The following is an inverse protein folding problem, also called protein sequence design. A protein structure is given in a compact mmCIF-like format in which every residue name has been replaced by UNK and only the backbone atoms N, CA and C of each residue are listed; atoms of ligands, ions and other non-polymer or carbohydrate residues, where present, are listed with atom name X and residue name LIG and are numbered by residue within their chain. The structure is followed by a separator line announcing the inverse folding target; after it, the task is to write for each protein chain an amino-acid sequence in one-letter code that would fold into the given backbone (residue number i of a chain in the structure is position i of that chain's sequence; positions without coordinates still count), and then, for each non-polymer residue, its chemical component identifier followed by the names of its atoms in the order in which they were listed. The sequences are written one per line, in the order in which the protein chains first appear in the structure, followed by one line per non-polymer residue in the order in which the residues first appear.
data_IF_134057776706
#
_entry.id   IF_134057776706
#
_cell.length_a   1.000
_cell.length_b   1.000
_cell.length_c   1.000
_cell.angle_alpha   90.00
_cell.angle_beta   90.00
_cell.angle_gamma   90.00
#
_symmetry.space_group_name_H-M   'P 1'
#
loop_
_entity.id
_entity.type
_entity.pdbx_description
1 polymer ?
#
# COMPACT_ATOMS: atom_id res chain seq x y z
N UNK A 1 -16.73 -33.38 18.78
CA UNK A 1 -18.82 -33.66 18.17
C UNK A 1 -18.86 -32.20 18.54
N UNK A 2 -19.10 -31.30 17.38
CA UNK A 2 -19.38 -29.94 17.63
C UNK A 2 -21.18 -29.77 17.43
N UNK A 3 -21.75 -29.70 18.29
CA UNK A 3 -23.13 -29.59 18.35
C UNK A 3 -23.26 -28.20 17.58
N UNK A 4 -23.77 -27.38 16.00
CA UNK A 4 -24.12 -26.76 15.34
C UNK A 4 -25.86 -26.73 15.68
N UNK A 5 -26.56 -26.35 16.66
CA UNK A 5 -28.04 -26.95 16.40
C UNK A 5 -28.61 -25.73 15.27
N UNK A 6 -28.63 -25.80 14.08
CA UNK A 6 -29.19 -25.35 13.07
C UNK A 6 -31.12 -25.94 13.49
N UNK A 7 -31.98 -24.80 13.47
CA UNK A 7 -33.47 -25.07 13.69
C UNK A 7 -34.17 -25.59 12.63
N UNK A 8 -33.90 -25.53 11.37
CA UNK A 8 -35.09 -26.16 10.10
C UNK A 8 -34.22 -27.60 9.98
N UNK A 9 -34.93 -28.63 9.89
CA UNK A 9 -34.98 -29.67 9.45
C UNK A 9 -33.94 -29.78 7.89
N UNK A 10 -34.99 -29.28 7.25
CA UNK A 10 -33.86 -29.91 5.60
C UNK A 10 -32.74 -28.55 5.30
N UNK A 11 -32.86 -27.72 6.27
CA UNK A 11 -31.12 -27.20 6.34
C UNK A 11 -30.18 -28.21 7.01
N UNK A 12 -30.60 -28.68 8.28
CA UNK A 12 -29.61 -29.65 8.47
C UNK A 12 -29.50 -30.84 7.86
N UNK A 13 -30.22 -31.22 6.82
CA UNK A 13 -29.60 -32.14 5.74
C UNK A 13 -29.08 -31.68 5.18
N UNK A 14 -29.08 -30.62 3.98
CA UNK A 14 -28.43 -30.42 3.45
C UNK A 14 -26.77 -29.83 3.49
N UNK A 15 -26.81 -29.15 5.02
CA UNK A 15 -25.77 -29.07 5.77
C UNK A 15 -24.74 -30.26 5.80
N UNK A 16 -25.61 -31.24 6.29
CA UNK A 16 -24.54 -32.75 6.78
C UNK A 16 -24.26 -33.56 5.64
N UNK A 17 -25.30 -32.97 4.06
CA UNK A 17 -25.25 -33.85 3.03
C UNK A 17 -23.66 -33.21 2.72
N UNK A 18 -24.21 -31.66 2.62
CA UNK A 18 -22.50 -30.89 1.99
C UNK A 18 -21.43 -30.95 2.50
N UNK A 19 -21.93 -31.34 4.12
CA UNK A 19 -20.20 -31.80 4.83
C UNK A 19 -19.70 -33.17 5.09
N UNK A 20 -20.64 -34.08 4.55
CA UNK A 20 -20.30 -35.31 3.86
C UNK A 20 -19.21 -35.18 2.78
N UNK A 21 -20.05 -34.51 1.51
CA UNK A 21 -19.43 -34.64 0.37
C UNK A 21 -17.75 -33.85 0.03
N UNK A 22 -17.83 -33.06 1.10
CA UNK A 22 -16.13 -32.15 1.23
C UNK A 22 -15.72 -32.91 1.92
N UNK A 23 -16.13 -33.61 3.26
CA UNK A 23 -15.04 -34.50 3.79
C UNK A 23 -14.90 -35.98 3.14
N UNK A 24 -15.85 -36.14 2.71
CA UNK A 24 -15.37 -37.45 1.59
C UNK A 24 -14.59 -37.51 0.44
N UNK A 25 -14.62 -35.90 -0.31
CA UNK A 25 -13.56 -35.62 -0.98
C UNK A 25 -11.99 -35.52 -0.46
N UNK A 26 -11.79 -34.73 0.81
CA UNK A 26 -10.73 -34.51 1.39
C UNK A 26 -10.33 -36.11 1.67
N UNK A 27 -11.03 -37.06 2.26
CA UNK A 27 -10.74 -38.24 3.11
C UNK A 27 -9.97 -39.03 1.39
N UNK A 28 -9.84 -38.79 0.39
CA UNK A 28 -9.53 -39.39 -0.36
C UNK A 28 -8.07 -39.52 -0.71
N UNK A 29 -7.63 -38.29 -0.05
CA UNK A 29 -6.31 -37.61 0.19
C UNK A 29 -5.37 -38.01 1.16
N UNK A 30 -5.35 -39.17 2.02
CA UNK A 30 -4.86 -39.26 2.93
C UNK A 30 -4.54 -40.66 3.34
N UNK A 31 -3.12 -41.08 2.66
CA UNK A 31 -2.42 -42.02 3.41
C UNK A 31 -1.18 -41.46 3.72
N UNK A 32 -1.17 -40.63 5.44
CA UNK A 32 0.02 -40.16 5.88
C UNK A 32 0.04 -38.91 6.77
N UNK A 33 -1.08 -38.03 6.57
CA UNK A 33 -0.78 -36.51 6.76
C UNK A 33 -1.37 -36.64 8.82
N UNK A 34 -0.45 -35.51 9.70
CA UNK A 34 -0.36 -35.67 10.47
C UNK A 34 -2.35 -34.74 11.39
N UNK A 35 -2.11 -34.66 12.59
CA UNK A 35 -3.18 -35.34 13.25
C UNK A 35 -3.59 -33.27 13.51
N UNK A 36 -3.09 -32.75 13.43
CA UNK A 36 -2.93 -31.10 13.51
C UNK A 36 -3.44 -30.65 11.96
N UNK A 37 -2.76 -31.57 11.15
CA UNK A 37 -3.35 -30.50 9.61
C UNK A 37 -4.82 -30.99 9.73
N UNK A 38 -5.01 -32.66 10.32
CA UNK A 38 -6.21 -32.70 10.02
C UNK A 38 -7.59 -32.39 11.02
N UNK A 39 -6.94 -31.49 11.81
CA UNK A 39 -7.93 -30.74 12.47
C UNK A 39 -8.11 -29.52 11.77
N UNK A 40 -6.93 -28.54 11.44
CA UNK A 40 -6.82 -27.46 10.40
C UNK A 40 -8.20 -27.50 8.94
N UNK A 41 -8.20 -29.07 8.72
CA UNK A 41 -8.79 -29.50 7.34
C UNK A 41 -9.92 -29.60 7.54
N UNK A 42 -10.33 -30.37 8.64
CA UNK A 42 -11.69 -30.09 9.64
C UNK A 42 -12.62 -29.21 9.69
N UNK A 43 -11.62 -28.05 10.33
CA UNK A 43 -12.22 -27.03 10.96
C UNK A 43 -12.63 -26.28 9.60
N UNK A 44 -11.74 -25.79 8.18
CA UNK A 44 -11.93 -25.10 6.97
C UNK A 44 -13.30 -25.58 6.21
N UNK A 45 -13.39 -27.32 6.39
CA UNK A 45 -14.45 -27.70 5.46
C UNK A 45 -16.18 -27.25 6.66
N UNK A 46 -15.84 -27.31 7.87
CA UNK A 46 -17.11 -27.09 8.31
C UNK A 46 -17.44 -25.27 8.39
N UNK A 47 -16.22 -24.53 7.88
CA UNK A 47 -16.69 -23.32 7.54
C UNK A 47 -17.48 -23.19 6.41
N UNK A 48 -16.84 -23.40 5.38
CA UNK A 48 -16.78 -23.60 4.10
C UNK A 48 -18.29 -23.83 3.83
N UNK A 49 -19.29 -25.18 4.47
CA UNK A 49 -20.11 -25.81 4.09
C UNK A 49 -20.96 -24.79 4.62
N UNK A 50 -21.04 -23.51 6.06
CA UNK A 50 -21.47 -23.07 6.73
C UNK A 50 -21.89 -21.53 5.74
N UNK A 51 -20.92 -21.47 5.04
CA UNK A 51 -21.04 -20.29 3.89
C UNK A 51 -21.94 -20.62 3.09
N UNK A 52 -22.20 -21.68 2.65
CA UNK A 52 -22.72 -22.75 0.89
C UNK A 52 -24.30 -22.78 1.75
N UNK A 53 -24.60 -23.50 2.55
CA UNK A 53 -25.89 -23.68 3.28
C UNK A 53 -26.85 -22.90 4.14
N UNK A 54 -25.49 -21.80 4.78
CA UNK A 54 -26.37 -20.20 5.57
C UNK A 54 -26.82 -19.07 4.77
N UNK A 55 -25.73 -19.37 3.83
CA UNK A 55 -25.93 -17.83 2.92
C UNK A 55 -25.60 -16.77 3.59
N UNK A 56 -24.87 -16.59 4.92
CA UNK A 56 -24.26 -15.30 5.68
C UNK A 56 -23.11 -14.93 4.67
N UNK A 57 -23.52 -13.75 4.35
CA UNK A 57 -22.51 -12.82 3.88
C UNK A 57 -23.07 -11.73 5.32
N UNK A 58 -21.57 -11.63 5.80
CA UNK A 58 -21.43 -11.23 7.17
C UNK A 58 -21.71 -10.04 6.92
N UNK A 59 -22.98 -9.13 7.54
CA UNK A 59 -23.40 -7.76 7.67
C UNK A 59 -22.47 -7.63 9.27
N UNK A 60 -21.34 -6.85 9.24
CA UNK A 60 -20.86 -6.57 10.44
C UNK A 60 -21.58 -5.83 11.22
N UNK A 61 -22.53 -6.22 12.26
CA UNK A 61 -23.02 -5.45 13.64
C UNK A 61 -21.70 -4.68 13.92
N UNK A 62 -21.10 -4.06 13.35
CA UNK A 62 -20.22 -3.14 13.90
C UNK A 62 -20.22 -1.53 14.93
N UNK A 63 -19.78 -1.33 16.17
CA UNK A 63 -20.45 -0.36 17.02
C UNK A 63 -20.74 1.06 16.46
N UNK A 64 -21.97 0.98 16.38
CA UNK A 64 -22.40 2.74 15.23
C UNK A 64 -22.01 3.69 16.20
N UNK A 65 -21.27 4.05 16.04
CA UNK A 65 -20.83 6.07 16.34
C UNK A 65 -22.54 6.00 16.95
N UNK A 66 -22.23 6.19 18.74
CA UNK A 66 -23.71 6.99 18.93
C UNK A 66 -24.50 8.03 18.11
N UNK A 67 -25.41 7.90 17.87
CA UNK A 67 -25.99 9.30 17.57
C UNK A 67 -25.76 10.46 17.42
N UNK A 68 -25.44 10.88 18.68
CA UNK A 68 -24.69 12.06 19.59
C UNK A 68 -23.46 11.96 19.12
N UNK A 69 -22.40 11.28 18.70
CA UNK A 69 -21.39 11.22 18.03
C UNK A 69 -21.42 11.92 16.22
N UNK A 70 -22.60 11.24 15.60
CA UNK A 70 -22.75 11.11 14.30
C UNK A 70 -23.33 12.69 14.42
N UNK A 71 -23.96 13.48 14.99
CA UNK A 71 -24.45 14.61 14.52
C UNK A 71 -23.72 15.44 15.51
N UNK A 72 -22.65 15.57 16.43
CA UNK A 72 -21.98 16.01 16.52
C UNK A 72 -20.32 16.20 15.73
N UNK A 73 -20.17 15.27 14.64
CA UNK A 73 -19.49 15.53 13.75
C UNK A 73 -20.03 15.76 12.31
N UNK A 74 -21.20 15.90 12.11
CA UNK A 74 -21.78 16.63 11.06
C UNK A 74 -22.01 17.88 11.22
N UNK A 75 -22.15 18.36 13.12
CA UNK A 75 -22.26 19.95 13.15
C UNK A 75 -20.19 20.34 13.34
N UNK A 76 -19.58 19.62 13.48
CA UNK A 76 -18.39 19.95 13.11
C UNK A 76 -17.60 19.83 11.52
N UNK A 77 -18.31 19.12 10.49
CA UNK A 77 -18.31 18.86 8.99
C UNK A 77 -18.91 20.99 8.34
N UNK A 78 -20.11 21.04 9.09
CA UNK A 78 -21.17 22.29 8.57
C UNK A 78 -20.39 23.66 9.11
N UNK A 79 -18.65 23.73 9.68
CA UNK A 79 -17.87 24.63 10.30
C UNK A 79 -16.70 24.52 9.78
N UNK A 80 -16.66 23.67 8.70
CA UNK A 80 -15.01 23.24 8.25
C UNK A 80 -14.95 24.62 7.01
N UNK A 81 -15.52 25.52 6.78
CA UNK A 81 -15.30 26.13 5.12
C UNK A 81 -15.98 27.23 5.74
N UNK A 82 -16.35 27.55 6.73
CA UNK A 82 -16.97 29.27 7.13
C UNK A 82 -16.47 30.19 8.01
N UNK A 83 -16.06 31.25 7.12
CA UNK A 83 -15.06 32.32 7.12
C UNK A 83 -15.62 33.23 8.64
N UNK A 84 -15.87 32.83 9.80
CA UNK A 84 -16.24 33.81 10.89
C UNK A 84 -15.07 33.40 11.81
N UNK A 85 -14.49 34.81 12.77
CA UNK A 85 -13.46 34.56 13.87
C UNK A 85 -14.30 33.78 14.80
N UNK A 86 -15.25 33.56 15.41
CA UNK A 86 -15.87 32.49 16.37
C UNK A 86 -15.79 31.25 15.98
N UNK A 87 -15.87 30.55 14.60
CA UNK A 87 -16.13 29.31 14.11
C UNK A 87 -14.75 28.43 14.09
N UNK A 88 -13.77 29.25 14.28
CA UNK A 88 -12.31 28.26 14.62
C UNK A 88 -12.15 27.76 16.08
N UNK A 89 -12.44 28.72 17.16
CA UNK A 89 -12.83 28.24 18.39
C UNK A 89 -13.79 26.94 18.84
N UNK A 90 -15.05 27.30 18.47
CA UNK A 90 -16.10 26.13 18.35
C UNK A 90 -15.68 25.07 17.67
N UNK A 91 -14.88 25.17 16.32
CA UNK A 91 -14.44 23.92 15.61
C UNK A 91 -13.89 22.93 16.54
N UNK A 92 -12.82 23.57 17.67
CA UNK A 92 -11.90 23.01 18.11
C UNK A 92 -12.47 22.48 19.60
N UNK A 93 -13.81 23.44 20.03
CA UNK A 93 -13.87 22.29 20.78
C UNK A 93 -14.88 21.58 20.74
N UNK A 94 -15.61 21.61 19.57
CA UNK A 94 -16.74 20.24 18.75
C UNK A 94 -15.55 19.14 18.66
N UNK A 95 -14.64 19.35 17.98
CA UNK A 95 -13.40 17.98 17.77
C UNK A 95 -12.98 17.48 19.06
N UNK A 96 -13.07 18.17 19.97
CA UNK A 96 -12.03 17.52 21.80
C UNK A 96 -13.27 16.71 22.07
N UNK A 97 -14.98 17.12 21.89
CA UNK A 97 -15.94 16.83 22.67
C UNK A 97 -16.12 15.40 21.95
N UNK A 98 -16.09 15.41 20.35
CA UNK A 98 -16.23 14.46 19.51
C UNK A 98 -15.31 12.88 19.86
N UNK A 99 -13.90 13.83 19.89
CA UNK A 99 -12.75 12.66 20.29
C UNK A 99 -12.86 12.35 21.78
N UNK A 100 -13.83 12.80 22.74
CA UNK A 100 -13.43 12.42 24.61
C UNK A 100 -15.07 11.82 24.29
N UNK A 101 -15.96 12.12 23.56
CA UNK A 101 -17.26 11.16 23.49
C UNK A 101 -17.06 9.86 23.13
N UNK A 102 -16.00 10.22 21.97
CA UNK A 102 -16.12 8.60 21.17
C UNK A 102 -14.95 7.40 21.92
N UNK A 103 -14.17 8.02 22.57
CA UNK A 103 -13.38 7.25 23.75
C UNK A 103 -14.31 6.48 24.47
N UNK A 104 -15.31 7.23 25.40
CA UNK A 104 -15.98 6.95 26.25
C UNK A 104 -17.06 5.33 25.68
N UNK A 105 -17.65 6.19 24.63
CA UNK A 105 -17.88 4.71 23.95
C UNK A 105 -17.31 3.58 23.64
N UNK A 106 -15.85 3.35 23.10
CA UNK A 106 -15.15 2.56 23.04
C UNK A 106 -14.80 1.77 24.24
N UNK A 107 -14.78 2.66 25.43
CA UNK A 107 -14.11 1.97 26.65
C UNK A 107 -15.59 1.18 27.76
N UNK A 108 -16.63 1.56 27.34
CA UNK A 108 -17.84 1.28 27.62
C UNK A 108 -18.18 -0.51 26.65
N UNK A 109 -17.96 -0.31 25.79
CA UNK A 109 -17.95 -1.22 25.20
C UNK A 109 -16.68 -2.25 25.22
N UNK A 110 -15.64 -1.96 25.19
CA UNK A 110 -14.93 -3.26 26.00
C UNK A 110 -15.13 -3.95 27.41
N UNK A 111 -16.03 -2.84 28.51
CA UNK A 111 -15.84 -3.05 29.71
C UNK A 111 -17.57 -4.01 29.86
N UNK A 112 -17.91 -4.01 28.76
CA UNK A 112 -19.27 -4.84 28.44
C UNK A 112 -19.13 -5.89 27.29
N UNK A 113 -18.11 -5.92 26.70
CA UNK A 113 -17.73 -7.01 26.01
C UNK A 113 -16.90 -7.80 27.28
N UNK A 114 -16.35 -7.39 27.70
CA UNK A 114 -15.08 -8.28 29.02
C UNK A 114 -16.37 -8.72 30.13
N UNK A 115 -17.55 -8.02 30.75
CA UNK A 115 -18.24 -8.43 31.10
C UNK A 115 -19.31 -9.82 30.35
N UNK A 116 -19.36 -9.78 28.80
CA UNK A 116 -19.82 -10.56 28.47
C UNK A 116 -18.98 -12.31 28.44
N UNK A 117 -18.08 -12.01 28.64
CA UNK A 117 -16.60 -12.95 28.38
C UNK A 117 -16.75 -13.39 30.02
N UNK A 118 -16.83 -12.87 30.65
CA UNK A 118 -16.28 -13.20 32.27
C UNK A 118 -18.41 -14.28 32.05
N UNK A 119 -19.48 -13.76 32.09
CA UNK A 119 -20.71 -14.09 32.48
C UNK A 119 -20.66 -16.00 31.43
N UNK A 120 -20.05 -15.62 30.31
CA UNK A 120 -20.30 -16.79 29.30
C UNK A 120 -18.85 -17.84 29.63
N UNK A 121 -17.90 -17.56 30.35
CA UNK A 121 -17.15 -18.21 31.08
C UNK A 121 -17.67 -18.92 32.22
N UNK A 122 -18.82 -18.10 33.15
CA UNK A 122 -19.25 -18.64 34.24
C UNK A 122 -20.28 -19.64 34.00
N UNK A 123 -21.13 -19.62 32.82
CA UNK A 123 -22.07 -20.29 32.78
C UNK A 123 -21.75 -21.52 31.25
N UNK A 124 -19.88 -22.12 31.48
CA UNK A 124 -19.61 -22.66 30.53
C UNK A 124 -20.18 -22.80 29.14
N UNK A 125 -20.32 -21.66 28.43
CA UNK A 125 -20.14 -20.93 26.83
C UNK A 125 -19.21 -20.49 26.20
N UNK A 126 -18.06 -21.75 26.88
CA UNK A 126 -16.71 -21.12 26.37
C UNK A 126 -16.50 -21.13 24.64
N UNK A 127 -16.97 -21.51 23.60
CA UNK A 127 -17.31 -21.37 22.62
C UNK A 127 -17.82 -19.51 22.03
N UNK A 128 -19.12 -19.07 22.68
CA UNK A 128 -19.30 -17.29 23.25
C UNK A 128 -18.49 -16.84 23.91
N UNK A 129 -17.54 -17.31 24.68
CA UNK A 129 -16.33 -16.81 25.20
C UNK A 129 -15.60 -16.21 24.70
N UNK A 130 -15.06 -17.33 23.93
CA UNK A 130 -13.88 -17.19 22.94
C UNK A 130 -14.19 -16.79 21.43
N UNK A 131 -15.70 -16.19 21.28
CA UNK A 131 -16.14 -14.96 20.10
C UNK A 131 -16.26 -14.15 20.98
N UNK A 132 -16.55 -13.85 21.72
CA UNK A 132 -16.23 -12.45 22.40
C UNK A 132 -15.13 -11.93 22.82
N UNK A 133 -13.89 -12.57 23.12
CA UNK A 133 -12.68 -12.55 23.16
C UNK A 133 -12.10 -12.48 21.90
N UNK A 134 -12.20 -12.93 20.97
CA UNK A 134 -12.19 -12.61 19.48
C UNK A 134 -12.19 -11.53 19.29
N UNK A 135 -13.45 -10.88 19.32
CA UNK A 135 -13.88 -9.81 18.91
C UNK A 135 -13.65 -8.78 19.36
N UNK A 136 -13.05 -9.11 21.01
CA UNK A 136 -12.37 -8.01 21.75
C UNK A 136 -10.44 -8.27 21.01
N UNK A 137 -10.17 -9.03 21.10
CA UNK A 137 -8.78 -9.11 20.17
C UNK A 137 -8.66 -8.81 18.45
N UNK A 138 -9.61 -9.04 18.06
CA UNK A 138 -9.83 -8.81 16.08
C UNK A 138 -10.45 -7.35 16.87
N UNK A 139 -10.45 -6.25 17.14
CA UNK A 139 -10.36 -5.05 17.36
C UNK A 139 -9.43 -4.18 16.14
N UNK A 140 -9.74 -4.91 15.32
CA UNK A 140 -8.93 -3.68 14.69
C UNK A 140 -9.18 -2.77 14.37
N UNK A 141 -8.56 -1.90 15.50
CA UNK A 141 -7.93 -0.57 15.22
C UNK A 141 -7.83 -0.14 17.33
N UNK A 142 -7.05 -1.41 18.31
CA UNK A 142 -5.84 -1.17 19.13
C UNK A 142 -4.77 -1.22 18.18
N UNK A 143 -4.38 0.34 17.31
CA UNK A 143 -3.63 1.04 17.17
C UNK A 143 -1.54 0.08 18.23
N UNK A 144 -1.47 -0.79 17.42
CA UNK A 144 -0.02 -1.51 17.33
C UNK A 144 0.76 -0.12 17.57
N UNK A 145 0.98 0.41 18.49
CA UNK A 145 1.87 1.42 19.05
C UNK A 145 3.21 0.75 19.23
N UNK A 146 3.82 0.37 18.02
CA UNK A 146 5.57 0.30 17.98
C UNK A 146 5.71 -0.01 16.80
N UNK A 147 6.46 1.46 16.19
CA UNK A 147 6.78 0.97 14.83
C UNK A 147 6.28 1.88 14.19
N UNK A 148 5.03 2.00 13.72
CA UNK A 148 4.25 2.80 12.81
C UNK A 148 3.35 3.62 13.66
N UNK A 149 4.16 5.34 12.87
CA UNK A 149 2.64 5.81 12.67
C UNK A 149 1.82 5.34 12.36
N UNK A 150 0.45 5.95 13.31
CA UNK A 150 -1.43 5.66 12.84
C UNK A 150 -1.54 5.74 11.37
N UNK A 151 -0.34 5.98 10.44
CA UNK A 151 -0.75 6.34 8.89
C UNK A 151 -0.22 5.73 8.13
N UNK A 152 0.89 4.56 8.48
CA UNK A 152 1.52 3.54 7.64
C UNK A 152 2.60 4.68 7.08
N UNK A 153 3.39 6.04 7.56
CA UNK A 153 4.50 6.27 7.07
C UNK A 153 5.97 5.78 7.10
N UNK A 154 6.56 5.75 6.24
CA UNK A 154 7.76 5.53 6.15
C UNK A 154 9.09 6.99 6.20
N UNK A 155 9.82 6.75 7.48
CA UNK A 155 11.21 7.91 7.13
C UNK A 155 11.87 8.13 6.57
N UNK A 156 12.47 9.36 5.97
CA UNK A 156 13.91 9.64 5.60
C UNK A 156 14.35 10.54 6.31
N UNK A 157 15.67 10.44 6.48
CA UNK A 157 16.28 11.62 6.93
C UNK A 157 17.29 12.66 5.94
N UNK A 158 16.96 13.36 5.58
CA UNK A 158 17.64 14.26 5.04
C UNK A 158 18.09 15.60 5.49
N UNK A 159 19.51 16.18 4.99
CA UNK A 159 19.99 17.02 5.91
C UNK A 159 19.16 18.79 6.09
N UNK A 160 19.26 18.86 7.52
CA UNK A 160 19.00 20.66 6.80
C UNK A 160 19.77 21.11 6.59
N UNK A 161 19.48 22.18 5.91
CA UNK A 161 19.74 23.74 5.83
C UNK A 161 19.70 24.58 6.78
N UNK A 162 18.95 24.68 7.36
CA UNK A 162 18.78 25.70 8.76
C UNK A 162 19.60 25.19 10.27
N UNK A 163 20.00 24.35 10.19
CA UNK A 163 20.22 23.82 11.74
C UNK A 163 21.74 22.15 11.32
N UNK A 164 22.56 22.28 11.81
CA UNK A 164 23.29 20.77 11.73
C UNK A 164 22.49 20.01 12.68
N UNK A 165 21.97 19.06 11.70
CA UNK A 165 21.20 17.99 11.87
C UNK A 165 20.29 17.31 10.60
N UNK A 166 19.69 16.20 10.77
CA UNK A 166 18.62 15.89 9.73
C UNK A 166 17.77 15.85 10.22
N UNK A 167 16.81 16.48 9.14
CA UNK A 167 15.20 16.53 9.23
C UNK A 167 14.33 15.19 8.91
N UNK A 168 13.22 14.55 9.13
CA UNK A 168 12.88 14.02 9.12
C UNK A 168 11.53 14.00 8.16
N UNK A 169 11.68 13.23 6.79
CA UNK A 169 10.37 13.07 5.91
C UNK A 169 9.41 12.42 5.85
N UNK A 170 8.66 12.70 5.69
CA UNK A 170 7.44 11.01 6.33
C UNK A 170 6.53 10.60 4.82
N UNK A 171 6.51 9.73 4.33
CA UNK A 171 6.25 9.33 3.25
C UNK A 171 5.37 8.00 3.18
N UNK A 172 3.51 7.68 2.72
CA UNK A 172 3.23 6.61 2.75
C UNK A 172 4.09 5.71 2.07
N UNK A 173 3.85 4.39 2.47
CA UNK A 173 4.38 3.17 2.03
C UNK A 173 4.64 3.45 0.76
N UNK A 174 3.52 3.39 -0.13
CA UNK A 174 4.27 3.34 -1.59
C UNK A 174 4.43 4.75 -2.10
N UNK A 175 4.48 5.85 -1.61
CA UNK A 175 5.34 7.10 -1.89
C UNK A 175 6.77 7.67 -1.51
N UNK A 176 7.39 6.42 -0.79
CA UNK A 176 8.33 6.45 -0.06
C UNK A 176 9.62 5.85 -1.31
N UNK A 177 9.05 4.64 -1.48
CA UNK A 177 9.54 3.37 -2.97
C UNK A 177 9.25 4.60 -4.00
N UNK A 178 8.17 4.95 -4.69
CA UNK A 178 7.97 5.65 -5.60
C UNK A 178 10.17 6.48 -5.90
N UNK A 179 9.67 7.42 -4.33
CA UNK A 179 10.51 8.79 -4.28
C UNK A 179 12.23 8.15 -3.75
N UNK A 180 12.57 7.60 -3.22
CA UNK A 180 13.15 7.21 -2.26
C UNK A 180 14.04 5.92 -3.02
N UNK A 181 13.37 5.04 -3.79
CA UNK A 181 14.05 3.53 -4.29
C UNK A 181 15.78 3.09 -3.89
N UNK A 182 15.45 2.47 -2.22
CA UNK A 182 16.46 1.87 -2.02
C UNK A 182 17.02 1.16 -2.50
N UNK A 183 17.65 0.50 -2.63
CA UNK A 183 18.55 -0.23 -3.16
C UNK A 183 18.62 -1.59 -2.39
N UNK A 184 18.65 -1.26 -1.17
CA UNK A 184 18.66 -3.10 -0.68
C UNK A 184 18.20 -2.04 0.71
N UNK A 185 17.42 -3.51 1.70
CA UNK A 185 16.92 -3.26 2.72
C UNK A 185 17.76 -3.02 3.83
N UNK A 186 19.16 -3.16 3.90
CA UNK A 186 20.10 -2.67 4.49
C UNK A 186 20.28 -0.36 4.07
N UNK A 187 19.39 -0.10 3.13
CA UNK A 187 19.81 1.32 3.24
C UNK A 187 18.43 1.84 4.12
N UNK A 188 18.01 1.05 5.10
CA UNK A 188 16.60 1.48 5.58
C UNK A 188 16.80 1.20 7.31
N UNK A 189 17.22 2.35 7.47
CA UNK A 189 17.44 2.38 8.94
C UNK A 189 16.23 1.96 9.99
N UNK A 190 16.54 1.18 11.17
CA UNK A 190 15.82 0.49 11.67
C UNK A 190 15.29 -0.60 11.49
N UNK A 191 15.27 -1.32 10.00
CA UNK A 191 14.72 -2.43 8.98
C UNK A 191 14.61 -3.36 9.89
N UNK A 192 15.38 -3.74 10.97
CA UNK A 192 15.28 -4.89 11.84
C UNK A 192 14.42 -5.27 13.14
N UNK A 193 13.71 -3.84 13.73
CA UNK A 193 13.06 -3.41 14.58
C UNK A 193 11.79 -3.33 13.96
N UNK A 194 11.19 -3.44 12.72
CA UNK A 194 9.99 -3.43 12.16
C UNK A 194 9.50 -4.81 12.62
N UNK A 195 8.26 -5.14 12.39
CA UNK A 195 7.34 -6.58 12.31
C UNK A 195 7.98 -7.37 11.59
N UNK A 196 7.45 -8.57 11.74
CA UNK A 196 8.00 -9.55 10.40
C UNK A 196 7.07 -9.25 9.10
N UNK A 197 5.60 -9.00 9.20
CA UNK A 197 5.54 -8.92 8.24
C UNK A 197 5.10 -7.83 7.34
N UNK A 198 5.96 -6.67 8.28
CA UNK A 198 5.91 -5.57 7.41
C UNK A 198 7.72 -5.89 6.81
N UNK A 199 8.58 -6.06 7.60
CA UNK A 199 9.80 -6.37 6.98
C UNK A 199 9.47 -7.59 5.89
N UNK A 200 8.50 -8.70 5.88
CA UNK A 200 8.50 -8.59 4.02
C UNK A 200 8.04 -7.93 3.42
N UNK A 201 6.89 -7.08 3.72
CA UNK A 201 6.58 -6.32 2.77
C UNK A 201 7.29 -5.17 2.07
N UNK A 202 7.82 -4.74 3.38
CA UNK A 202 9.34 -3.80 2.50
C UNK A 202 10.34 -4.72 1.71
N UNK A 203 10.93 -6.22 2.30
CA UNK A 203 11.76 -6.69 1.09
C UNK A 203 11.08 -7.37 -0.46
N UNK A 204 9.78 -7.62 -0.69
CA UNK A 204 8.97 -7.79 -1.84
C UNK A 204 9.27 -6.13 -2.36
N UNK A 205 8.88 -5.22 -1.81
CA UNK A 205 8.90 -3.67 -2.06
C UNK A 205 10.42 -3.25 -2.85
N UNK A 206 11.32 -3.45 -2.05
CA UNK A 206 12.68 -3.19 -2.23
C UNK A 206 13.18 -3.71 -3.36
N UNK A 207 13.19 -5.30 -3.62
CA UNK A 207 13.02 -5.76 -4.91
C UNK A 207 12.39 -5.74 -6.15
N UNK A 208 11.00 -4.81 -5.84
CA UNK A 208 10.24 -4.71 -6.62
C UNK A 208 10.47 -3.02 -7.05
N UNK A 209 11.16 -2.00 -6.21
CA UNK A 209 11.33 -0.15 -6.03
C UNK A 209 12.76 -0.36 -6.74
N UNK A 210 13.44 -1.34 -7.30
CA UNK A 210 14.17 -1.60 -8.32
C UNK A 210 13.63 -1.58 -9.55
N UNK A 211 11.95 -1.47 -9.83
CA UNK A 211 11.26 -2.29 -11.06
C UNK A 211 10.07 -1.14 -10.71
N UNK A 212 9.73 -0.47 -10.04
CA UNK A 212 8.32 0.60 -10.00
C UNK A 212 8.49 2.35 -9.54
N UNK A 213 7.88 3.00 -10.53
CA UNK A 213 7.69 4.05 -9.99
C UNK A 213 6.70 5.16 -11.10
N UNK A 214 5.35 5.36 -10.81
CA UNK A 214 3.95 6.18 -10.85
C UNK A 214 3.11 5.50 -10.92
N UNK A 215 1.99 6.56 -10.82
CA UNK A 215 0.31 5.95 -10.29
C UNK A 215 -0.36 5.49 -11.47
N UNK A 216 -1.42 4.59 -10.69
CA UNK A 216 -1.87 3.72 -11.28
C UNK A 216 -2.86 4.80 -12.87
N UNK A 217 -2.78 5.01 -13.99
CA UNK A 217 -3.45 4.26 -15.32
C UNK A 217 -2.95 3.92 -15.93
N UNK A 218 -2.38 2.55 -16.33
CA UNK A 218 -1.68 1.84 -17.60
C UNK A 218 -2.29 0.58 -17.08
N UNK A 219 -2.73 -0.37 -18.79
CA UNK A 219 -3.26 -1.91 -18.44
C UNK A 219 -2.20 -2.70 -18.63
N UNK A 220 -2.06 -3.77 -17.69
CA UNK A 220 -1.25 -4.99 -17.79
C UNK A 220 -0.29 -4.98 -18.96
N UNK A 221 1.12 -4.93 -18.20
CA UNK A 221 2.23 -5.12 -19.06
C UNK A 221 3.28 -5.98 -18.71
N UNK A 222 3.58 -6.73 -19.94
CA UNK A 222 5.03 -7.53 -19.49
C UNK A 222 6.33 -7.17 -18.22
N UNK A 223 6.72 -8.16 -17.29
CA UNK A 223 7.97 -7.83 -16.82
C UNK A 223 9.05 -7.41 -17.11
N UNK A 224 9.33 -7.05 -18.12
CA UNK A 224 10.37 -6.40 -18.64
C UNK A 224 10.42 -4.82 -18.54
N UNK A 225 9.22 -4.20 -18.60
CA UNK A 225 8.60 -2.42 -19.12
C UNK A 225 9.40 -1.32 -17.87
N UNK A 226 10.42 -2.00 -17.29
CA UNK A 226 10.38 -0.85 -15.42
C UNK A 226 11.61 -0.17 -15.70
N UNK A 227 13.00 -0.61 -16.29
CA UNK A 227 13.91 0.45 -15.99
C UNK A 227 13.96 1.32 -17.56
N UNK A 228 12.69 0.96 -18.42
CA UNK A 228 12.57 2.06 -19.70
C UNK A 228 12.08 2.85 -19.21
N UNK A 229 11.10 3.06 -17.97
CA UNK A 229 10.30 4.93 -17.38
C UNK A 229 11.47 5.71 -17.18
N UNK A 230 12.54 5.36 -16.40
CA UNK A 230 13.44 6.19 -15.82
C UNK A 230 13.97 7.14 -17.49
N UNK A 231 13.54 7.09 -18.69
CA UNK A 231 13.74 7.13 -19.82
C UNK A 231 12.84 7.93 -20.59
N UNK A 232 13.13 9.34 -21.35
CA UNK A 232 11.92 9.89 -22.26
C UNK A 232 12.71 10.58 -23.27
N UNK A 233 12.14 10.38 -24.23
CA UNK A 233 12.28 11.62 -25.84
C UNK A 233 11.36 11.87 -26.02
N UNK A 234 11.77 13.38 -26.26
CA UNK A 234 10.75 14.32 -27.38
C UNK A 234 11.24 15.69 -27.82
N UNK A 235 10.31 16.34 -28.21
CA UNK A 235 10.68 17.67 -28.48
C UNK A 235 11.25 18.53 -27.49
N UNK A 236 11.74 19.14 -27.39
CA UNK A 236 11.85 20.29 -26.30
C UNK A 236 10.71 21.33 -26.77
N UNK A 237 10.28 21.38 -25.70
CA UNK A 237 8.71 22.13 -25.35
C UNK A 237 9.35 24.12 -25.03
N UNK A 238 9.88 24.40 -24.88
CA UNK A 238 11.16 25.15 -24.87
C UNK A 238 12.33 25.29 -24.90
N UNK A 239 13.20 26.35 -24.62
CA UNK A 239 14.71 26.51 -24.48
C UNK A 239 15.07 27.00 -23.28
N UNK A 240 14.64 26.06 -22.15
CA UNK A 240 14.76 26.98 -20.61
C UNK A 240 15.83 25.58 -20.40
N UNK A 241 15.76 24.30 -20.91
CA UNK A 241 16.53 23.15 -20.74
C UNK A 241 18.07 23.49 -20.66
N UNK A 242 19.12 22.91 -19.92
CA UNK A 242 20.23 22.86 -20.32
C UNK A 242 21.08 21.54 -20.21
N UNK A 243 21.31 21.31 -21.54
CA UNK A 243 21.96 19.67 -21.65
C UNK A 243 23.09 19.25 -20.63
N UNK A 244 23.09 18.07 -19.63
CA UNK A 244 23.26 17.54 -18.68
C UNK A 244 24.89 17.13 -18.79
N UNK A 245 25.46 16.93 -20.35
CA UNK A 245 26.27 16.47 -20.86
C UNK A 245 27.53 17.82 -20.86
N UNK A 246 26.87 18.37 -21.99
CA UNK A 246 27.94 19.79 -22.33
C UNK A 246 27.44 20.97 -21.59
N UNK A 247 26.17 21.16 -20.86
CA UNK A 247 26.18 22.24 -20.43
C UNK A 247 25.17 23.31 -21.01
N UNK A 248 25.55 23.20 -22.85
CA UNK A 248 24.50 23.96 -23.59
C UNK A 248 23.17 24.06 -23.31
N UNK A 249 22.39 25.10 -23.74
CA UNK A 249 21.22 24.75 -23.98
C UNK A 249 20.53 24.28 -24.95
N UNK A 250 19.60 23.77 -24.79
CA UNK A 250 18.63 22.69 -25.74
C UNK A 250 17.89 23.91 -26.41
N UNK A 251 17.78 23.73 -27.71
CA UNK A 251 16.80 25.05 -28.39
C UNK A 251 15.25 24.34 -28.47
N UNK A 252 14.33 25.27 -28.61
CA UNK A 252 12.86 24.63 -28.52
C UNK A 252 12.60 23.82 -30.29
N UNK A 253 11.78 22.71 -29.64
CA UNK A 253 12.16 21.97 -31.13
C UNK A 253 13.00 20.80 -31.43
N UNK A 254 13.90 21.37 -30.29
CA UNK A 254 15.50 20.21 -31.04
C UNK A 254 14.58 18.73 -30.32
N UNK A 255 15.44 17.66 -30.34
CA UNK A 255 14.69 16.45 -29.61
C UNK A 255 16.05 16.11 -28.46
N UNK A 256 15.22 15.70 -27.97
CA UNK A 256 16.01 15.78 -26.28
C UNK A 256 15.71 14.44 -25.48
N UNK A 257 16.86 13.78 -25.03
CA UNK A 257 16.47 12.84 -24.49
C UNK A 257 17.01 12.89 -22.73
N UNK A 258 16.30 12.21 -21.99
CA UNK A 258 16.63 12.21 -20.48
C UNK A 258 16.83 10.95 -20.18
N UNK A 259 17.30 11.16 -18.71
CA UNK A 259 17.52 10.35 -17.44
C UNK A 259 16.76 10.43 -16.70
N UNK A 260 15.91 9.94 -15.57
CA UNK A 260 15.30 10.59 -14.85
C UNK A 260 16.61 10.64 -13.09
N UNK A 261 16.83 11.64 -12.70
CA UNK A 261 17.17 11.57 -11.91
C UNK A 261 16.79 11.88 -10.42
N UNK A 262 17.28 10.97 -9.83
CA UNK A 262 16.85 10.80 -8.36
C UNK A 262 17.36 11.09 -7.19
N UNK A 263 18.72 10.95 -7.36
CA UNK A 263 20.42 10.95 -6.49
C UNK A 263 20.46 12.54 -5.99
N UNK A 264 20.20 13.49 -6.93
CA UNK A 264 20.58 14.68 -6.82
C UNK A 264 20.45 15.44 -5.97
N UNK A 265 20.84 16.58 -4.99
CA UNK A 265 20.23 17.23 -4.13
C UNK A 265 18.95 18.01 -4.20
N UNK A 266 18.93 18.62 -5.43
CA UNK A 266 17.65 18.91 -6.21
C UNK A 266 16.18 18.11 -6.28
N UNK A 267 17.12 16.68 -6.58
CA UNK A 267 16.19 15.54 -7.12
C UNK A 267 15.23 15.16 -5.09
N UNK A 268 16.31 15.57 -4.00
CA UNK A 268 16.19 14.69 -2.94
C UNK A 268 15.22 15.60 -2.09
N UNK A 269 15.33 17.26 -2.72
CA UNK A 269 14.47 18.36 -2.08
C UNK A 269 12.77 18.47 -2.78
N UNK A 270 13.19 18.60 -4.03
CA UNK A 270 11.85 18.81 -4.77
C UNK A 270 10.94 17.36 -5.55
N UNK A 271 11.91 16.10 -5.48
CA UNK A 271 11.55 15.17 -6.00
C UNK A 271 12.05 14.77 -7.57
N UNK A 272 12.05 13.92 -8.09
CA UNK A 272 13.11 13.49 -8.95
C UNK A 272 12.28 14.37 -10.27
N UNK A 273 13.58 14.61 -11.29
CA UNK A 273 13.60 15.31 -12.41
C UNK A 273 14.35 15.02 -13.61
N UNK A 274 13.97 15.65 -14.90
CA UNK A 274 14.42 14.62 -16.32
C UNK A 274 15.43 15.72 -16.34
N UNK A 275 16.60 14.28 -16.14
CA UNK A 275 18.36 15.32 -16.86
C UNK A 275 17.96 15.10 -18.03
N UNK A 276 18.45 16.35 -18.94
CA UNK A 276 17.58 16.59 -20.10
C UNK A 276 19.29 16.59 -21.00
N UNK A 277 19.46 15.59 -22.33
CA UNK A 277 20.95 16.03 -22.99
C UNK A 277 20.64 15.89 -24.61
N UNK A 278 21.30 16.43 -25.10
CA UNK A 278 21.37 16.35 -26.86
C UNK A 278 21.32 14.70 -26.75
N UNK A 279 20.76 14.41 -28.05
CA UNK A 279 20.94 13.16 -28.85
C UNK A 279 22.28 12.60 -28.88
N UNK A 280 23.27 13.47 -29.02
CA UNK A 280 24.66 13.23 -29.13
C UNK A 280 24.96 13.07 -27.50
N UNK A 281 25.10 13.85 -27.20
CA UNK A 281 25.88 14.09 -25.76
C UNK A 281 25.24 12.47 -25.04
N UNK A 282 23.72 12.26 -24.96
CA UNK A 282 23.13 11.08 -24.78
C UNK A 282 23.72 9.60 -25.10
N UNK A 283 24.10 9.85 -26.40
CA UNK A 283 24.99 8.77 -27.23
C UNK A 283 26.10 8.27 -26.62
N UNK A 284 27.31 9.37 -26.42
CA UNK A 284 28.36 9.11 -25.56
C UNK A 284 28.52 8.78 -24.55
N UNK A 285 27.33 9.52 -23.43
CA UNK A 285 27.49 8.80 -22.17
C UNK A 285 26.59 7.73 -21.59
N UNK A 286 26.12 7.16 -22.78
CA UNK A 286 25.05 5.81 -22.83
C UNK A 286 25.46 4.77 -21.43
N UNK A 287 26.85 4.62 -21.52
CA UNK A 287 27.22 4.04 -20.28
C UNK A 287 27.07 4.51 -19.07
N UNK A 288 27.61 5.63 -18.82
CA UNK A 288 27.28 6.46 -17.60
C UNK A 288 25.73 6.73 -17.14
N UNK A 289 25.17 6.46 -18.26
CA UNK A 289 23.66 6.91 -17.75
C UNK A 289 23.13 5.56 -17.65
N UNK A 290 23.95 4.43 -18.00
CA UNK A 290 23.22 2.72 -17.33
C UNK A 290 21.92 2.11 -18.67
N UNK A 291 22.28 2.91 -19.97
CA UNK A 291 21.19 2.80 -21.44
C UNK A 291 21.70 1.21 -21.96
N UNK A 292 21.40 0.55 -21.66
CA UNK A 292 21.95 -1.21 -22.48
C UNK A 292 21.56 -1.27 -23.91
N UNK A 293 19.98 -0.79 -23.58
CA UNK A 293 18.67 -1.45 -24.88
C UNK A 293 18.67 -0.06 -25.90
N UNK A 294 17.75 -0.20 -26.88
CA UNK A 294 17.87 0.37 -27.94
C UNK A 294 16.43 1.96 -27.92
N UNK A 295 16.78 2.92 -28.72
CA UNK A 295 16.18 4.00 -28.25
C UNK A 295 14.52 3.71 -28.57
N UNK A 296 14.24 2.71 -29.55
CA UNK A 296 12.72 2.31 -29.43
C UNK A 296 11.76 2.05 -28.36
N UNK A 297 12.48 1.51 -27.38
CA UNK A 297 11.67 1.03 -26.13
C UNK A 297 11.71 2.56 -25.13
N UNK A 298 12.11 3.44 -25.26
CA UNK A 298 12.10 4.67 -24.73
C UNK A 298 10.75 5.48 -25.24
N UNK A 299 10.16 5.66 -24.00
CA UNK A 299 8.50 6.38 -23.78
C UNK A 299 8.90 7.42 -24.85
N UNK A 300 7.67 7.64 -25.70
CA UNK A 300 8.02 9.53 -26.55
C UNK A 300 8.94 8.66 -27.66
N UNK A 301 9.23 8.00 -28.16
CA UNK A 301 9.70 7.66 -29.45
C UNK A 301 9.32 7.31 -30.42
N UNK A 302 7.57 6.75 -30.14
CA UNK A 302 7.04 6.82 -31.17
C UNK A 302 5.67 7.95 -31.58
N UNK A 303 6.12 8.88 -30.73
CA UNK A 303 5.63 10.84 -30.85
C UNK A 303 6.42 11.43 -32.15
N UNK A 304 7.77 10.89 -32.30
CA UNK A 304 8.26 11.77 -33.19
C UNK A 304 8.08 11.26 -34.55
N UNK A 305 8.85 12.38 -35.47
CA UNK A 305 8.39 12.47 -36.85
C UNK A 305 8.93 11.09 -37.31
N UNK A 306 8.89 10.47 -38.56
CA UNK A 306 9.34 9.35 -39.13
C UNK A 306 10.85 9.34 -39.59
N UNK A 307 11.34 10.37 -39.67
CA UNK A 307 12.55 10.58 -39.99
C UNK A 307 13.47 11.04 -38.70
N UNK A 308 13.07 11.45 -37.87
CA UNK A 308 13.76 11.58 -36.69
C UNK A 308 13.85 10.14 -36.03
N UNK A 309 12.92 9.39 -36.36
CA UNK A 309 12.59 8.19 -35.64
C UNK A 309 13.61 7.39 -36.57
N UNK A 310 14.14 7.43 -37.45
CA UNK A 310 15.27 6.62 -38.55
C UNK A 310 16.63 7.35 -37.94
N UNK A 311 16.91 8.36 -37.70
CA UNK A 311 18.39 9.03 -37.01
C UNK A 311 18.28 8.57 -36.01
N UNK A 312 17.57 8.69 -35.08
CA UNK A 312 17.75 8.02 -33.65
C UNK A 312 18.18 6.55 -33.56
N UNK A 313 17.34 5.81 -34.00
CA UNK A 313 17.86 4.12 -34.28
C UNK A 313 19.59 4.31 -35.10
N UNK A 314 19.54 4.80 -36.05
CA UNK A 314 21.15 4.76 -36.29
C UNK A 314 21.73 5.35 -35.12
N UNK A 315 21.82 6.18 -34.08
CA UNK A 315 22.99 6.56 -32.96
C UNK A 315 22.57 5.64 -31.94
N UNK A 316 21.40 4.87 -31.88
CA UNK A 316 21.55 4.56 -30.21
C UNK A 316 20.40 2.73 -30.47
N UNK A 317 21.66 2.35 -30.94
CA UNK A 317 21.38 0.77 -30.96
C UNK A 317 21.46 -0.26 -30.08
N UNK A 318 20.52 -1.09 -29.84
CA UNK A 318 20.77 -1.65 -28.19
C UNK A 318 22.27 -2.67 -28.86
N UNK A 319 23.28 -2.68 -27.03
CA UNK A 319 24.47 -2.75 -27.15
C UNK A 319 24.49 -4.42 -26.98
N UNK A 320 24.85 -5.47 -27.75
CA UNK A 320 24.80 -6.79 -27.38
C UNK A 320 25.59 -7.22 -26.33
N UNK A 321 25.29 -7.21 -25.33
CA UNK A 321 26.44 -7.91 -23.90
C UNK A 321 26.42 -9.20 -23.81
#
# INVERSE_FOLDING_TARGET
MWNLVLKDQMTKQEYREQLLKIMQETLVLFSSADIDQLLLQSSRAIFETSEIVLGHKYARDMPRITQEVVDMSNKKRTLRNKQDRGNKDRFKQLKHHVEKKTRQALEDMIIKKCQQCKEDFQRGNLHLMFKHAKELANHEDTKCLELLDKTGLLKHAQKSTKFDGKMAHWYHMDCFFIRQRPKGVTEIEHFESLRYEDQEKIRVRVTSSAAIGAPAKAKKGKKGDIKLRDYAVEYAKSSRAACKGCQEKIEKDDIRISKKNYDSDAAKRYGPHDDWHHVDCFTNLREDLGFVDSVEVIPGFHALSPDDRKMLKGKLKAISG
#
